data_IF_354976456310
#
_entry.id   IF_354976456310
#
_cell.length_a   1.000
_cell.length_b   1.000
_cell.length_c   1.000
_cell.angle_alpha   90.00
_cell.angle_beta   90.00
_cell.angle_gamma   90.00
#
_symmetry.space_group_name_H-M   'P 1'
#
loop_
_entity.id
_entity.type
_entity.pdbx_description
1 polymer ?
#
# COMPACT_ATOMS: atom_id res chain seq x y z
N UNK A 1 -5.26 12.61 1.83
CA UNK A 1 -4.85 12.25 2.72
C UNK A 1 -3.24 12.10 3.04
N UNK A 2 -2.34 13.22 1.81
CA UNK A 2 -1.11 13.35 2.38
C UNK A 2 -0.60 14.14 3.62
N UNK A 3 0.00 14.13 4.01
CA UNK A 3 0.25 15.07 5.29
C UNK A 3 -0.09 14.13 6.76
N UNK A 4 -0.82 13.38 6.48
CA UNK A 4 -1.24 12.83 7.87
C UNK A 4 -0.02 12.11 8.46
N UNK A 5 0.84 12.38 9.44
CA UNK A 5 2.19 11.66 10.24
C UNK A 5 2.00 10.31 10.24
N UNK A 6 2.75 9.58 10.46
CA UNK A 6 3.29 8.09 10.67
C UNK A 6 2.47 7.96 11.93
N UNK A 7 3.00 6.90 12.37
CA UNK A 7 2.28 6.63 13.59
C UNK A 7 2.25 5.08 14.15
N UNK A 8 3.37 4.06 14.93
CA UNK A 8 3.66 2.83 14.88
C UNK A 8 2.31 2.50 15.65
N UNK A 9 2.23 1.21 14.52
CA UNK A 9 0.62 0.54 15.59
C UNK A 9 -0.37 1.75 15.23
N UNK A 10 -0.03 2.99 14.24
CA UNK A 10 -1.32 3.49 14.26
C UNK A 10 -2.49 2.72 13.17
N UNK A 11 -3.74 3.19 13.20
CA UNK A 11 -4.85 2.95 12.11
C UNK A 11 -6.27 3.77 12.07
N UNK A 12 -5.42 4.79 12.34
CA UNK A 12 -6.56 6.25 12.56
C UNK A 12 -6.21 7.11 11.42
N UNK A 13 -6.91 8.06 11.85
CA UNK A 13 -6.36 9.39 11.44
C UNK A 13 -5.57 10.54 12.07
N UNK A 14 -5.28 9.77 12.86
CA UNK A 14 -4.28 10.50 14.53
C UNK A 14 -3.01 9.81 13.93
N UNK A 15 -2.61 9.23 12.94
CA UNK A 15 -1.21 8.80 12.38
C UNK A 15 -1.54 7.24 12.10
N UNK A 16 -0.92 7.30 11.27
CA UNK A 16 -1.24 5.35 10.52
C UNK A 16 0.43 4.75 10.55
N UNK A 17 0.83 3.24 10.85
CA UNK A 17 1.35 2.51 10.08
C UNK A 17 1.43 2.64 8.60
N UNK A 18 2.19 1.95 7.81
CA UNK A 18 2.12 1.71 6.72
C UNK A 18 1.16 0.78 6.30
N UNK A 19 0.88 -0.76 7.43
CA UNK A 19 0.48 -1.60 6.96
C UNK A 19 -1.45 -1.21 7.90
N UNK A 20 -1.28 -0.51 8.50
CA UNK A 20 -2.81 0.22 9.27
C UNK A 20 -3.31 1.36 8.70
N UNK A 21 -2.44 2.23 7.31
CA UNK A 21 -2.84 2.98 6.04
C UNK A 21 -3.59 2.00 5.15
N UNK A 22 -2.95 1.15 5.01
CA UNK A 22 -3.74 0.12 3.95
C UNK A 22 -5.29 -0.36 4.63
N UNK A 23 -5.38 -0.82 5.50
CA UNK A 23 -6.73 -1.61 6.39
C UNK A 23 -7.56 -0.51 6.27
N UNK A 24 -7.09 0.71 6.54
CA UNK A 24 -7.59 2.14 6.61
C UNK A 24 -8.40 2.60 5.14
N UNK A 25 -8.11 2.43 4.07
CA UNK A 25 -8.35 2.74 3.38
C UNK A 25 -9.23 1.06 2.47
N UNK A 26 -8.54 -0.02 2.66
CA UNK A 26 -9.55 -0.92 1.96
C UNK A 26 -10.62 -1.14 2.82
N UNK A 27 -10.94 -0.74 4.09
CA UNK A 27 -11.78 -1.07 4.76
C UNK A 27 -13.54 -0.08 4.32
N UNK A 28 -12.96 0.98 3.63
CA UNK A 28 -13.91 1.67 2.55
C UNK A 28 -14.56 1.47 1.44
N UNK A 29 -13.98 0.21 1.22
CA UNK A 29 -14.47 -0.66 0.27
C UNK A 29 -14.91 -2.09 0.56
N UNK A 30 -15.12 -2.17 1.76
CA UNK A 30 -15.20 -3.26 2.06
C UNK A 30 -14.50 -4.89 2.33
N UNK A 31 -13.42 -4.18 1.96
CA UNK A 31 -12.06 -5.00 2.17
C UNK A 31 -11.75 -5.01 3.58
N UNK A 32 -11.61 -6.23 4.27
CA UNK A 32 -10.63 -6.47 5.47
C UNK A 32 -9.19 -7.14 5.12
N UNK A 33 -8.29 -6.06 5.55
CA UNK A 33 -6.87 -6.98 5.53
C UNK A 33 -6.37 -6.92 6.68
N UNK A 34 -5.53 -8.42 6.12
CA UNK A 34 -4.69 -8.73 7.66
C UNK A 34 -3.55 -7.25 8.25
N UNK A 35 -3.47 -7.36 9.24
CA UNK A 35 -2.80 -6.23 10.39
C UNK A 35 -1.12 -5.86 10.09
N UNK A 36 -0.46 -6.88 9.37
CA UNK A 36 0.84 -6.69 9.34
C UNK A 36 1.12 -6.62 7.73
N UNK A 37 2.07 -6.11 7.16
CA UNK A 37 2.03 -6.10 6.04
C UNK A 37 2.96 -7.50 5.62
N UNK A 38 3.34 -8.25 6.23
CA UNK A 38 3.95 -9.53 6.14
C UNK A 38 2.42 -10.32 5.48
N UNK A 39 1.60 -9.91 6.88
CA UNK A 39 0.23 -11.14 6.54
C UNK A 39 -0.10 -10.12 4.91
N UNK A 40 -0.65 -9.13 5.09
CA UNK A 40 -1.11 -8.36 3.78
C UNK A 40 -0.31 -9.21 2.39
N UNK A 41 0.79 -9.49 2.20
CA UNK A 41 1.50 -9.93 1.51
C UNK A 41 0.97 -11.15 1.15
N UNK A 42 -0.13 -12.45 1.44
CA UNK A 42 -0.52 -13.39 1.60
C UNK A 42 -1.93 -13.19 1.18
N UNK A 43 -2.30 -12.15 1.13
CA UNK A 43 -3.44 -11.99 0.56
C UNK A 43 -4.08 -11.83 -0.87
N UNK A 44 -5.10 -12.42 -1.38
CA UNK A 44 -5.05 -12.34 -2.70
C UNK A 44 -4.81 -12.47 -3.59
N UNK A 45 -4.49 -12.57 -4.99
CA UNK A 45 -3.42 -12.85 -5.81
C UNK A 45 -2.52 -12.19 -6.12
N UNK A 46 -1.04 -12.61 -6.26
CA UNK A 46 -0.27 -11.97 -7.05
C UNK A 46 -0.22 -11.60 -7.93
N UNK A 47 0.48 -10.51 -8.22
CA UNK A 47 0.48 -9.30 -9.62
C UNK A 47 2.21 -9.29 -9.68
N UNK A 48 2.49 -9.34 -11.01
CA UNK A 48 3.46 -8.65 -11.57
C UNK A 48 3.66 -7.17 -11.61
N UNK A 49 4.91 -6.59 -11.47
CA UNK A 49 4.76 -5.39 -11.75
C UNK A 49 4.92 -4.59 -13.10
N UNK A 50 4.87 -5.21 -13.94
CA UNK A 50 4.39 -5.37 -15.42
C UNK A 50 2.75 -4.64 -15.38
N UNK A 51 1.94 -5.37 -14.52
CA UNK A 51 0.78 -5.26 -14.73
C UNK A 51 0.00 -5.20 -13.62
N UNK A 52 0.65 -3.92 -13.02
CA UNK A 52 0.02 -3.43 -11.41
C UNK A 52 -1.38 -2.25 -12.07
N UNK A 53 -2.28 -2.62 -11.54
CA UNK A 53 -3.89 -1.40 -11.35
C UNK A 53 -3.94 -0.94 -10.56
N UNK A 54 -4.62 0.33 -10.14
CA UNK A 54 -5.07 0.75 -9.20
C UNK A 54 -5.90 0.19 -8.39
N UNK A 55 -5.05 0.40 -7.06
CA UNK A 55 -5.84 -0.63 -6.05
C UNK A 55 -5.02 -1.50 -5.85
N UNK A 56 -4.00 -2.22 -6.49
CA UNK A 56 -2.92 -3.20 -6.01
C UNK A 56 -2.14 -2.99 -5.04
N UNK A 57 -2.08 -4.02 -4.07
CA UNK A 57 -1.01 -3.81 -2.78
C UNK A 57 0.21 -3.95 -3.24
N UNK A 58 1.29 -3.21 -2.95
CA UNK A 58 2.31 -3.42 -3.48
C UNK A 58 3.62 -3.44 -1.90
N UNK A 59 4.31 -4.12 -2.11
CA UNK A 59 5.72 -4.53 -0.78
C UNK A 59 7.01 -4.19 -0.45
N UNK A 60 7.22 -4.15 0.14
CA UNK A 60 9.09 -3.91 -0.10
C UNK A 60 9.70 -4.31 1.29
N UNK A 61 10.84 -4.78 0.77
CA UNK A 61 11.87 -4.62 2.39
C UNK A 61 12.81 -3.81 2.65
N UNK A 62 12.33 -2.90 3.80
CA UNK A 62 12.44 -1.54 3.98
C UNK A 62 13.71 -2.15 5.35
N UNK A 63 13.13 -3.05 5.74
CA UNK A 63 13.92 -3.20 7.43
C UNK A 63 14.98 -4.52 6.92
N UNK A 64 15.29 -5.24 5.67
CA UNK A 64 16.32 -5.93 5.26
C UNK A 64 16.63 -7.13 5.50
N UNK A 65 15.08 -7.44 6.48
CA UNK A 65 14.63 -8.97 7.18
C UNK A 65 13.46 -8.95 6.06
N UNK A 66 13.25 -9.17 5.47
CA UNK A 66 11.57 -9.48 4.17
C UNK A 66 10.92 -8.07 4.19
N UNK A 67 9.21 -8.47 4.10
CA UNK A 67 8.20 -7.99 3.72
C UNK A 67 7.92 -6.91 5.19
N UNK A 68 8.88 -5.58 4.95
CA UNK A 68 8.24 -4.73 5.79
C UNK A 68 7.46 -3.30 6.28
N UNK A 69 7.14 -3.16 4.26
CA UNK A 69 6.40 -1.62 4.11
C UNK A 69 5.44 -2.20 2.80
N UNK A 70 4.73 -1.55 2.74
CA UNK A 70 3.37 -1.60 2.15
C UNK A 70 2.87 -0.09 1.76
N UNK A 71 2.05 -0.44 0.36
CA UNK A 71 1.39 0.72 0.12
C UNK A 71 0.44 0.23 -1.05
N UNK A 72 -0.38 1.42 -1.98
CA UNK A 72 -1.28 0.78 -2.52
C UNK A 72 -1.02 1.54 -4.00
N UNK A 73 -0.90 1.09 -4.80
CA UNK A 73 -0.65 1.70 -6.29
C UNK A 73 -1.74 2.40 -6.75
N UNK A 74 -1.94 3.40 -7.39
CA UNK A 74 -2.23 5.13 -7.92
C UNK A 74 -2.38 5.12 -8.93
N UNK A 75 -1.67 4.46 -10.11
CA UNK A 75 -1.64 4.29 -11.18
C UNK A 75 -0.51 5.40 -11.53
N UNK A 76 0.11 5.55 -12.55
CA UNK A 76 0.76 6.35 -13.40
C UNK A 76 2.11 6.36 -12.78
N UNK A 77 2.85 4.77 -12.51
CA UNK A 77 4.04 4.70 -11.73
C UNK A 77 3.99 4.67 -10.51
N UNK A 78 3.27 5.32 -9.88
CA UNK A 78 3.02 5.58 -8.37
C UNK A 78 2.31 4.64 -7.06
N UNK A 79 2.46 5.26 -5.90
CA UNK A 79 2.01 4.73 -4.82
C UNK A 79 1.62 5.76 -3.92
N UNK A 80 0.71 5.10 -2.58
CA UNK A 80 0.40 5.71 -1.77
C UNK A 80 0.72 4.88 -0.39
N UNK A 81 1.21 5.66 0.56
CA UNK A 81 1.97 4.74 1.39
C UNK A 81 1.63 5.89 2.61
N UNK A 82 2.07 4.90 3.94
CA UNK A 82 2.36 5.93 5.36
C UNK A 82 4.07 5.61 5.15
N UNK A 83 4.84 6.49 5.09
CA UNK A 83 6.01 6.91 5.51
C UNK A 83 6.64 6.87 7.06
N UNK A 84 7.62 6.49 7.06
CA UNK A 84 8.00 7.22 8.95
C UNK A 84 8.38 8.46 9.05
N UNK A 85 9.20 8.79 7.60
CA UNK A 85 9.78 10.30 7.59
C UNK A 85 8.93 11.41 6.96
N UNK A 86 8.04 10.74 6.43
CA UNK A 86 7.00 11.70 5.83
C UNK A 86 5.53 11.64 6.16
N UNK A 87 5.05 10.56 6.79
CA UNK A 87 3.71 10.44 6.81
C UNK A 87 3.06 9.78 5.70
N UNK A 88 1.89 9.97 5.49
CA UNK A 88 1.31 9.77 4.38
C UNK A 88 1.73 10.51 3.29
N UNK A 89 2.06 9.98 1.78
CA UNK A 89 2.77 10.72 0.45
C UNK A 89 2.60 9.61 -0.72
N UNK A 90 2.91 10.31 -1.53
CA UNK A 90 3.15 9.69 -2.76
C UNK A 90 4.17 9.54 -3.30
N UNK A 91 4.46 8.55 -3.84
CA UNK A 91 5.93 8.06 -4.35
C UNK A 91 5.82 7.34 -5.55
N UNK A 92 6.69 7.83 -6.22
CA UNK A 92 7.35 6.65 -7.55
C UNK A 92 7.55 5.77 -7.25
N UNK A 93 7.25 4.83 -7.64
CA UNK A 93 7.76 2.97 -7.99
C UNK A 93 9.08 2.93 -8.26
N UNK A 94 9.93 4.40 -9.33
CA UNK A 94 10.95 4.34 -9.77
C UNK A 94 11.70 5.15 -8.78
N UNK A 95 11.37 5.45 -7.76
CA UNK A 95 12.48 6.02 -6.91
C UNK A 95 13.58 5.26 -6.09
N UNK A 96 14.39 5.14 -6.59
CA UNK A 96 15.71 4.86 -6.26
C UNK A 96 15.53 3.80 -5.35
N UNK A 97 15.18 4.31 -3.73
CA UNK A 97 14.89 3.60 -2.81
C UNK A 97 13.96 2.70 -2.74
N UNK A 98 12.64 2.76 -3.17
CA UNK A 98 11.61 1.93 -3.25
C UNK A 98 11.72 0.61 -4.23
N UNK A 99 12.28 1.31 -5.53
CA UNK A 99 13.09 0.15 -6.52
C UNK A 99 13.35 -0.57 -6.23
N UNK A 100 14.32 -0.59 -5.64
CA UNK A 100 15.33 -1.48 -4.92
C UNK A 100 15.26 -2.35 -4.24
N UNK A 101 14.05 -2.30 -3.22
CA UNK A 101 13.29 -2.79 -1.96
C UNK A 101 12.00 -3.44 -2.54
N UNK A 102 11.74 -2.96 -3.83
CA UNK A 102 10.52 -3.61 -4.41
C UNK A 102 10.38 -5.31 -4.08
N UNK A 103 9.45 -6.13 -3.42
CA UNK A 103 9.39 -7.39 -3.05
C UNK A 103 8.39 -8.07 -4.22
N UNK A 104 7.03 -7.44 -4.01
CA UNK A 104 5.94 -8.61 -4.95
C UNK A 104 4.71 -7.51 -4.62
N UNK A 105 3.42 -8.03 -5.17
CA UNK A 105 2.23 -7.14 -5.00
C UNK A 105 1.26 -7.80 -4.94
N UNK A 106 0.21 -7.78 -4.81
CA UNK A 106 -1.30 -8.18 -4.56
C UNK A 106 -2.30 -7.41 -5.00
N UNK A 107 -3.30 -8.46 -5.58
CA UNK A 107 -4.68 -7.43 -6.00
C UNK A 107 -5.67 -8.41 -5.61
N UNK A 108 -6.35 -7.58 -4.19
CA UNK A 108 -7.28 -8.16 -3.29
C UNK A 108 -8.73 -7.25 -3.78
N UNK A 109 -8.66 -6.84 -4.84
CA UNK A 109 -10.11 -6.29 -5.73
C UNK A 109 -10.49 -6.91 -6.57
N UNK A 110 -11.80 -6.73 -6.68
CA UNK A 110 -12.32 -7.02 -7.97
C UNK A 110 -12.60 -6.44 -8.88
N UNK A 111 -13.02 -6.26 -9.96
CA UNK A 111 -13.50 -5.36 -11.01
C UNK A 111 -14.23 -4.03 -10.84
N UNK A 112 -15.25 -4.72 -10.45
CA UNK A 112 -16.18 -3.52 -9.83
C UNK A 112 -15.58 -2.39 -8.19
N UNK A 113 -14.49 -3.37 -7.78
CA UNK A 113 -13.71 -2.88 -6.55
C UNK A 113 -12.72 -1.30 -7.38
N UNK A 114 -11.79 -2.17 -8.28
CA UNK A 114 -11.22 -1.36 -8.77
C UNK A 114 -11.37 -0.07 -9.63
N UNK A 115 -12.75 -0.21 -10.80
CA UNK A 115 -13.30 0.66 -11.36
C UNK A 115 -13.92 1.67 -9.92
N UNK A 116 -14.37 1.75 -8.94
CA UNK A 116 -14.70 2.48 -7.71
C UNK A 116 -13.78 3.56 -7.06
N UNK A 117 -12.26 2.70 -7.29
CA UNK A 117 -11.01 3.00 -6.50
C UNK A 117 -10.49 4.16 -7.68
N UNK A 118 -10.54 4.13 -9.10
CA UNK A 118 -10.27 4.78 -9.74
C UNK A 118 -10.65 6.33 -10.12
N UNK A 119 -11.97 6.16 -9.26
CA UNK A 119 -12.57 7.45 -8.97
C UNK A 119 -12.55 8.48 -7.53
N UNK A 120 -11.85 7.68 -6.37
CA UNK A 120 -11.24 7.87 -5.41
C UNK A 120 -9.89 8.02 -5.06
N UNK A 121 -9.10 7.41 -5.99
CA UNK A 121 -7.83 7.64 -5.36
C UNK A 121 -7.01 8.80 -6.30
#
# INVERSE_FOLDING_TARGET
>A
MTGIPYKWGGTTLAGFDCSGFMRYIFEKYSIELPRTSQQQAKAGTPVSKANLRTGDLVFFNTSGSGISHTGVYIGGGQFAHASSSKGVSITKLSNPYFNDRYVTARRVTGQFMYNKMLGKI
#
